data_IF_203259212751
#
_entry.id   IF_203259212751
#
_cell.length_a   1.000
_cell.length_b   1.000
_cell.length_c   1.000
_cell.angle_alpha   90.00
_cell.angle_beta   90.00
_cell.angle_gamma   90.00
#
_symmetry.space_group_name_H-M   'P 1'
#
loop_
_entity.id
_entity.type
_entity.pdbx_description
1 polymer ?
#
# COMPACT_ATOMS: atom_id res chain seq x y z
N UNK A 1 -12.55 2.38 -7.61
CA UNK A 1 -12.44 2.66 -8.76
C UNK A 1 -11.68 2.01 -9.66
N UNK A 2 -12.16 1.95 -11.17
CA UNK A 2 -11.10 1.24 -12.06
C UNK A 2 -10.78 2.40 -12.08
N UNK A 3 -9.01 2.75 -13.00
CA UNK A 3 -8.43 4.07 -13.82
C UNK A 3 -9.51 4.03 -14.77
N UNK A 4 -9.79 3.35 -15.41
CA UNK A 4 -10.46 2.87 -16.62
C UNK A 4 -11.93 3.53 -16.99
N UNK A 5 -12.49 3.81 -15.78
CA UNK A 5 -13.80 3.72 -15.63
C UNK A 5 -14.59 4.87 -15.45
N UNK A 6 -15.46 5.49 -16.11
CA UNK A 6 -15.93 6.90 -16.18
C UNK A 6 -15.86 7.36 -14.62
N UNK A 7 -16.46 6.94 -13.66
CA UNK A 7 -16.30 7.52 -12.64
C UNK A 7 -15.26 7.67 -12.10
N UNK A 8 -14.16 7.41 -12.25
CA UNK A 8 -12.81 7.58 -12.44
C UNK A 8 -12.49 8.90 -13.15
N UNK A 9 -12.88 9.03 -14.32
CA UNK A 9 -13.19 10.65 -15.14
C UNK A 9 -13.65 11.36 -14.38
N UNK A 10 -15.12 11.16 -14.00
CA UNK A 10 -15.79 12.25 -13.26
C UNK A 10 -15.08 12.53 -12.09
N UNK A 11 -14.44 11.57 -11.43
CA UNK A 11 -13.85 12.03 -9.65
C UNK A 11 -12.77 13.12 -9.85
N UNK A 12 -11.91 12.67 -11.08
CA UNK A 12 -10.58 13.34 -11.12
C UNK A 12 -10.84 15.04 -11.14
N UNK A 13 -11.51 15.78 -12.06
CA UNK A 13 -11.95 16.68 -12.03
C UNK A 13 -12.35 17.23 -11.07
N UNK A 14 -13.75 16.79 -10.09
CA UNK A 14 -13.83 17.40 -9.27
C UNK A 14 -12.74 17.30 -8.03
N UNK A 15 -12.18 16.33 -7.80
CA UNK A 15 -10.68 16.66 -6.62
C UNK A 15 -9.72 17.53 -7.58
N UNK A 16 -9.87 17.98 -8.77
CA UNK A 16 -9.21 19.19 -8.96
C UNK A 16 -9.07 20.42 -8.28
N UNK A 17 -10.68 20.60 -8.94
CA UNK A 17 -11.86 21.76 -8.88
C UNK A 17 -10.85 22.21 -7.01
N UNK A 18 -11.71 21.07 -6.43
CA UNK A 18 -11.71 21.31 -4.58
C UNK A 18 -10.30 21.68 -4.36
N UNK A 19 -9.39 20.56 -4.87
CA UNK A 19 -7.80 21.17 -4.24
C UNK A 19 -7.23 22.64 -4.83
N UNK A 20 -7.93 22.95 -6.00
CA UNK A 20 -7.10 24.13 -6.55
C UNK A 20 -7.69 25.43 -5.86
N UNK A 21 -9.00 25.51 -6.26
CA UNK A 21 -10.21 26.91 -5.64
C UNK A 21 -10.77 26.75 -4.08
N UNK A 22 -10.94 25.88 -3.89
CA UNK A 22 -11.45 25.72 -2.07
C UNK A 22 -9.99 25.66 -1.28
N UNK A 23 -8.99 24.97 -1.39
CA UNK A 23 -7.59 24.62 -0.46
C UNK A 23 -6.59 25.40 -1.00
N UNK A 24 -6.84 26.44 -1.57
CA UNK A 24 -5.61 27.34 -2.08
C UNK A 24 -4.95 27.83 -0.73
N UNK A 25 -5.73 28.27 0.29
CA UNK A 25 -5.22 28.96 1.91
C UNK A 25 -4.38 27.90 2.62
N UNK A 26 -4.38 26.68 2.40
CA UNK A 26 -3.80 26.07 3.61
C UNK A 26 -3.17 24.57 3.41
N UNK A 27 -2.17 24.55 3.21
CA UNK A 27 -1.20 23.23 2.71
C UNK A 27 -1.43 22.23 3.75
N UNK A 28 -1.83 22.14 5.31
CA UNK A 28 -2.75 21.38 5.92
C UNK A 28 -3.84 21.06 5.27
N UNK A 29 -4.72 21.52 4.86
CA UNK A 29 -6.03 21.29 4.76
C UNK A 29 -5.82 20.27 3.08
N UNK A 30 -5.30 20.85 2.45
CA UNK A 30 -5.05 20.78 0.55
C UNK A 30 -4.65 18.99 1.17
N UNK A 31 -3.32 18.64 2.14
CA UNK A 31 -2.74 17.19 2.47
C UNK A 31 -3.74 16.42 2.76
N UNK A 32 -4.75 16.69 3.71
CA UNK A 32 -5.54 16.28 4.32
C UNK A 32 -6.69 16.05 3.42
N UNK A 33 -7.83 16.71 2.16
CA UNK A 33 -8.31 16.48 1.60
C UNK A 33 -7.90 15.48 0.51
N UNK A 34 -6.45 15.27 -0.30
CA UNK A 34 -6.14 14.26 -0.86
C UNK A 34 -5.81 13.20 0.07
N UNK A 35 -5.80 13.31 1.07
CA UNK A 35 -5.68 11.95 1.69
C UNK A 35 -6.81 11.50 1.82
N UNK A 36 -8.10 12.14 1.95
CA UNK A 36 -9.33 11.63 2.02
C UNK A 36 -9.97 11.15 0.47
N UNK A 37 -9.20 11.79 -0.16
CA UNK A 37 -9.76 11.20 -1.65
C UNK A 37 -8.95 10.11 -2.19
N UNK A 38 -7.80 10.18 -1.67
CA UNK A 38 -6.96 8.47 -2.20
C UNK A 38 -7.80 8.05 -1.54
N UNK A 39 -8.00 8.05 -0.09
CA UNK A 39 -8.76 6.72 0.54
C UNK A 39 -10.02 6.22 0.17
N UNK A 40 -11.14 7.36 -0.31
CA UNK A 40 -12.26 7.59 -1.09
C UNK A 40 -11.72 6.42 -2.27
N UNK A 41 -10.94 6.92 -2.87
CA UNK A 41 -10.72 5.95 -4.02
C UNK A 41 -10.23 4.56 -4.13
N UNK A 42 -9.42 4.72 -3.11
CA UNK A 42 -8.99 3.17 -3.12
C UNK A 42 -9.87 2.26 -2.32
N UNK A 43 -10.82 2.73 -1.54
CA UNK A 43 -12.13 2.09 -0.58
C UNK A 43 -13.40 1.98 -1.29
N UNK A 44 -14.03 2.70 -2.69
CA UNK A 44 -14.13 2.17 -3.16
C UNK A 44 -14.08 1.21 -4.25
N UNK A 45 -13.10 1.13 -4.38
CA UNK A 45 -11.86 0.14 -5.20
C UNK A 45 -12.26 -1.25 -4.49
N UNK A 46 -11.53 -1.76 -3.65
CA UNK A 46 -11.69 -2.56 -2.34
C UNK A 46 -11.39 -2.88 -1.31
N UNK A 47 -12.05 -2.53 -0.25
CA UNK A 47 -11.46 -2.18 0.84
C UNK A 47 -10.48 -2.76 1.37
N UNK A 48 -10.21 -4.27 1.01
CA UNK A 48 -9.39 -5.22 1.74
C UNK A 48 -8.18 -4.97 1.21
N UNK A 49 -7.63 -4.34 0.40
CA UNK A 49 -6.26 -3.71 -0.03
C UNK A 49 -6.58 -2.55 0.72
N UNK A 50 -7.20 -1.39 0.57
CA UNK A 50 -7.30 -0.54 1.52
C UNK A 50 -6.64 -1.09 3.34
N UNK A 51 -7.32 -1.81 3.93
CA UNK A 51 -6.54 -1.89 4.54
C UNK A 51 -5.33 -2.64 4.96
N UNK A 52 -5.16 -3.25 3.40
CA UNK A 52 -3.39 -4.06 3.41
C UNK A 52 -2.36 -2.96 3.50
N UNK A 53 -2.64 -1.82 2.54
CA UNK A 53 -1.80 -0.94 2.37
C UNK A 53 -1.74 0.29 3.97
N UNK A 54 -2.77 0.22 4.48
CA UNK A 54 -2.77 0.84 5.65
C UNK A 54 -1.92 0.10 6.66
N UNK A 55 -2.07 -1.31 6.92
CA UNK A 55 -1.67 -1.97 7.52
C UNK A 55 0.18 -2.38 7.38
N UNK A 56 0.53 -2.52 5.80
CA UNK A 56 2.23 -1.82 5.42
C UNK A 56 2.51 -1.01 5.55
N UNK A 57 1.98 0.38 5.74
CA UNK A 57 2.24 1.82 6.06
C UNK A 57 2.79 1.63 7.60
N UNK A 58 1.61 1.54 8.43
CA UNK A 58 1.88 0.85 9.94
C UNK A 58 3.00 0.39 10.53
N UNK A 59 3.23 -0.88 9.57
CA UNK A 59 4.42 -1.77 10.07
C UNK A 59 5.67 -0.92 9.71
N UNK A 60 5.51 -0.63 8.64
CA UNK A 60 7.01 0.07 8.13
C UNK A 60 7.52 1.45 8.59
N UNK A 61 6.31 2.50 9.04
CA UNK A 61 6.31 3.20 10.33
C UNK A 61 6.98 2.76 11.61
N UNK A 62 6.49 1.61 11.91
CA UNK A 62 6.72 1.24 13.48
C UNK A 62 8.36 1.01 13.28
N UNK A 63 8.71 0.34 12.35
CA UNK A 63 10.10 -0.54 11.96
C UNK A 63 11.07 0.49 11.48
N UNK A 64 10.28 1.92 10.58
CA UNK A 64 11.23 3.19 10.74
C UNK A 64 11.42 3.48 11.91
N UNK A 65 10.82 3.40 12.43
CA UNK A 65 11.04 4.24 14.45
C UNK A 65 12.14 3.37 14.89
N UNK A 66 12.02 2.13 14.59
CA UNK A 66 12.53 1.03 15.40
C UNK A 66 14.15 1.34 14.78
N UNK A 67 14.57 1.37 13.58
CA UNK A 67 15.70 1.39 12.95
C UNK A 67 16.32 3.25 13.19
N UNK A 68 15.74 3.59 13.28
CA UNK A 68 16.10 5.31 13.51
C UNK A 68 16.64 4.88 15.38
N UNK A 69 15.93 4.40 16.46
CA UNK A 69 16.19 4.81 18.04
C UNK A 69 17.52 3.77 18.07
N UNK A 70 17.37 2.80 17.64
CA UNK A 70 18.90 1.96 17.33
C UNK A 70 20.20 2.33 17.02
N UNK A 71 21.07 2.80 17.48
CA UNK A 71 22.25 3.11 16.69
C UNK A 71 23.21 1.95 16.17
N UNK A 72 23.22 0.60 16.85
CA UNK A 72 23.62 -0.46 16.34
C UNK A 72 23.38 -0.96 15.05
N UNK A 73 24.05 -0.75 14.13
CA UNK A 73 24.49 -1.09 12.86
C UNK A 73 23.47 -2.76 12.36
N UNK A 74 24.07 -3.81 13.34
CA UNK A 74 23.14 -4.85 13.13
C UNK A 74 21.45 -5.23 13.34
N UNK A 75 21.29 -4.39 14.67
CA UNK A 75 19.72 -4.30 14.80
C UNK A 75 19.01 -3.43 13.56
N UNK A 76 19.53 -2.24 13.39
CA UNK A 76 19.07 -1.48 11.76
C UNK A 76 18.97 -2.39 11.06
N UNK A 77 19.81 -3.02 10.64
CA UNK A 77 19.80 -3.88 9.01
C UNK A 77 18.68 -5.46 9.57
N UNK A 78 18.43 -5.81 10.75
CA UNK A 78 17.79 -6.62 10.99
C UNK A 78 16.40 -6.22 11.08
N UNK A 79 15.94 -5.11 11.61
CA UNK A 79 14.88 -4.79 11.13
C UNK A 79 14.45 -3.82 10.01
N UNK A 80 15.53 -3.31 9.00
CA UNK A 80 15.22 -3.42 7.83
C UNK A 80 14.52 -4.59 6.67
N UNK A 81 15.55 -5.16 7.04
CA UNK A 81 14.87 -6.67 6.45
C UNK A 81 13.42 -7.41 6.85
N UNK A 82 13.19 -7.42 8.03
CA UNK A 82 12.23 -7.20 8.00
C UNK A 82 10.79 -7.11 7.59
N UNK A 83 10.68 -5.63 7.53
CA UNK A 83 10.37 -4.84 6.40
C UNK A 83 10.38 -5.22 4.92
N UNK A 84 11.61 -5.37 4.72
CA UNK A 84 11.48 -6.23 2.68
C UNK A 84 10.90 -7.20 2.46
N UNK A 85 10.75 -8.26 3.92
CA UNK A 85 10.55 -9.73 3.89
C UNK A 85 9.45 -9.53 3.79
N UNK A 86 8.35 -8.64 4.87
CA UNK A 86 7.08 -8.06 5.04
C UNK A 86 6.58 -7.82 3.47
N UNK A 87 6.94 -6.48 3.55
CA UNK A 87 6.46 -5.84 1.72
C UNK A 87 6.21 -6.74 0.77
N UNK A 88 7.71 -7.87 0.57
CA UNK A 88 7.83 -8.63 -0.17
C UNK A 88 6.90 -9.70 -0.27
N UNK A 89 6.84 -9.99 1.14
CA UNK A 89 5.72 -10.99 1.25
C UNK A 89 4.34 -11.13 0.53
N UNK A 90 3.89 -10.04 0.95
CA UNK A 90 2.73 -9.68 0.66
C UNK A 90 2.06 -9.24 -1.02
N UNK A 91 3.33 -8.82 -1.43
CA UNK A 91 2.71 -8.59 -2.72
C UNK A 91 2.60 -10.35 -3.35
N UNK A 92 3.91 -10.65 -3.33
CA UNK A 92 4.43 -12.48 -3.47
C UNK A 92 2.93 -13.21 -3.44
N UNK A 93 2.54 -13.11 -1.72
CA UNK A 93 0.69 -13.81 -1.60
C UNK A 93 -0.04 -13.35 -2.30
N UNK A 94 -0.49 -11.96 -2.69
CA UNK A 94 -1.87 -11.40 -3.53
C UNK A 94 -1.03 -11.59 -4.79
N UNK A 95 -0.39 -11.44 -5.44
CA UNK A 95 0.12 -11.78 -6.68
C UNK A 95 0.30 -13.33 -7.34
N UNK A 96 0.20 -14.13 -6.69
CA UNK A 96 1.10 -16.02 -6.75
C UNK A 96 -0.58 -16.46 -6.03
N UNK A 97 -1.47 -15.95 -5.10
CA UNK A 97 -2.56 -16.23 -4.21
C UNK A 97 -3.22 -17.70 -5.05
N UNK A 98 -3.62 -16.63 -6.35
CA UNK A 98 -4.93 -17.34 -7.62
C UNK A 98 -4.29 -18.64 -7.85
N UNK A 99 -2.67 -18.25 -8.15
CA UNK A 99 -2.39 -19.47 -8.68
C UNK A 99 -1.70 -20.71 -7.54
N UNK A 100 -1.45 -20.40 -6.59
CA UNK A 100 -1.49 -21.60 -5.83
C UNK A 100 -2.71 -22.25 -5.47
N UNK A 101 -4.15 -21.47 -5.02
CA UNK A 101 -5.18 -22.15 -5.21
C UNK A 101 -5.59 -22.87 -6.12
N UNK A 102 -5.30 -22.54 -7.47
CA UNK A 102 -5.81 -23.40 -8.48
C UNK A 102 -4.76 -24.56 -8.31
N UNK A 103 -3.65 -24.46 -8.19
CA UNK A 103 -2.70 -25.83 -8.27
C UNK A 103 -2.99 -26.47 -7.01
N UNK A 104 -3.48 -25.76 -5.81
CA UNK A 104 -3.66 -26.86 -4.78
C UNK A 104 -5.24 -27.45 -5.00
N UNK A 105 -6.21 -27.06 -5.99
CA UNK A 105 -7.73 -27.41 -6.17
C UNK A 105 -6.72 -28.83 -7.29
N UNK A 106 -6.48 -28.47 -8.42
CA UNK A 106 -5.69 -29.41 -9.24
C UNK A 106 -4.96 -30.45 -8.48
N UNK A 107 -4.38 -30.56 -7.34
CA UNK A 107 -3.55 -31.33 -6.72
C UNK A 107 -4.92 -32.32 -5.82
N UNK A 108 -5.95 -31.83 -4.98
CA UNK A 108 -6.70 -32.51 -4.97
C UNK A 108 -7.82 -32.94 -5.39
N UNK A 109 -8.15 -32.50 -6.85
CA UNK A 109 -8.54 -32.94 -7.97
C UNK A 109 -8.14 -34.88 -8.03
N UNK A 110 -6.50 -34.55 -8.09
CA UNK A 110 -5.95 -35.84 -8.55
C UNK A 110 -5.76 -37.04 -7.33
N UNK A 111 -6.20 -36.58 -6.42
CA UNK A 111 -6.09 -37.34 -5.21
C UNK A 111 -7.57 -38.06 -4.75
N UNK A 112 -8.54 -37.57 -5.68
CA UNK A 112 -10.04 -37.86 -6.18
C UNK A 112 -11.19 -36.86 -5.38
N UNK A 113 -10.75 -35.72 -4.78
CA UNK A 113 -11.50 -34.81 -3.69
C UNK A 113 -12.02 -33.52 -4.62
N UNK A 114 -13.22 -33.56 -5.23
CA UNK A 114 -13.91 -32.52 -5.95
C UNK A 114 -14.13 -31.41 -4.79
N UNK A 115 -12.99 -30.50 -5.23
CA UNK A 115 -13.29 -28.70 -3.87
C UNK A 115 -13.54 -27.65 -5.19
N UNK A 116 -14.84 -27.72 -5.11
CA UNK A 116 -15.80 -26.90 -6.08
C UNK A 116 -15.19 -25.75 -5.47
N UNK A 117 -14.67 -24.82 -6.38
CA UNK A 117 -13.82 -23.14 -6.58
C UNK A 117 -14.86 -22.60 -5.93
N UNK A 118 -15.58 -22.50 -4.95
CA UNK A 118 -16.17 -21.24 -4.24
C UNK A 118 -15.55 -20.35 -3.43
N UNK A 119 -14.58 -20.73 -3.39
CA UNK A 119 -13.63 -19.56 -2.49
C UNK A 119 -12.69 -18.93 -2.85
N UNK A 120 -12.80 -19.22 -4.38
CA UNK A 120 -11.20 -17.78 -5.24
C UNK A 120 -12.01 -16.51 -4.92
N UNK A 121 -11.19 -16.05 -4.21
CA UNK A 121 -10.91 -14.71 -4.26
C UNK A 121 -10.62 -14.36 -5.33
N UNK A 122 -10.83 -13.88 -6.27
CA UNK A 122 -10.63 -13.41 -7.56
C UNK A 122 -10.33 -12.19 -7.37
N UNK A 123 -9.01 -11.84 -6.48
CA UNK A 123 -8.45 -10.73 -6.13
C UNK A 123 -7.56 -10.15 -7.71
N UNK A 124 -8.82 -9.06 -8.27
CA UNK A 124 -8.20 -8.66 -9.17
C UNK A 124 -7.59 -7.43 -8.72
N UNK A 125 -6.03 -7.65 -8.56
CA UNK A 125 -5.06 -6.65 -8.24
C UNK A 125 -5.41 -5.74 -9.17
N UNK A 126 -5.42 -4.77 -8.32
CA UNK A 126 -5.08 -3.42 -8.65
C UNK A 126 -3.76 -3.02 -9.38
N UNK A 127 -3.97 -2.14 -10.33
CA UNK A 127 -2.85 -1.68 -11.34
C UNK A 127 -2.30 -0.99 -10.29
N UNK A 128 -1.39 -1.21 -9.25
CA UNK A 128 -0.58 -0.21 -8.18
C UNK A 128 0.11 -1.12 -6.80
N UNK A 129 -0.17 -2.22 -6.52
CA UNK A 129 -0.01 -2.53 -5.61
C UNK A 129 1.78 -2.79 -5.47
N UNK A 130 2.42 -2.92 -7.08
CA UNK A 130 4.11 -3.42 -6.54
C UNK A 130 4.33 -1.91 -6.59
N UNK A 131 3.94 -0.70 -7.12
CA UNK A 131 4.41 0.49 -7.25
C UNK A 131 4.44 0.88 -5.63
N UNK A 132 3.18 0.65 -5.29
CA UNK A 132 2.91 0.93 -3.47
C UNK A 132 3.92 0.46 -2.57
N UNK A 133 4.40 -1.26 -3.42
CA UNK A 133 5.14 -1.88 -2.25
C UNK A 133 6.48 -1.20 -2.53
N UNK A 134 6.95 -0.86 -3.26
CA UNK A 134 8.27 -0.54 -3.81
C UNK A 134 8.42 0.67 -2.98
N UNK A 135 7.57 1.85 -2.82
CA UNK A 135 7.33 2.55 -2.09
C UNK A 135 7.64 3.25 -0.52
N UNK A 136 6.54 2.29 -0.23
CA UNK A 136 6.98 1.76 1.69
C UNK A 136 8.28 1.20 1.23
N UNK A 137 8.66 0.65 0.91
CA UNK A 137 9.78 -0.38 1.02
C UNK A 137 11.33 0.70 0.77
N UNK A 138 11.09 1.60 -0.17
CA UNK A 138 11.92 2.58 -0.35
C UNK A 138 11.98 3.69 1.09
N UNK A 139 11.03 3.72 1.54
CA UNK A 139 10.39 4.49 2.61
C UNK A 139 11.22 3.41 3.54
N UNK A 140 11.84 2.73 3.93
CA UNK A 140 12.58 1.95 4.89
C UNK A 140 13.71 2.44 4.48
N UNK A 141 14.36 1.94 3.64
CA UNK A 141 15.76 2.09 3.12
C UNK A 141 16.06 3.21 3.56
N UNK A 142 15.45 4.69 3.00
CA UNK A 142 15.90 6.25 3.24
C UNK A 142 16.26 6.19 5.09
N UNK A 143 15.44 5.52 5.73
CA UNK A 143 15.87 5.77 7.23
C UNK A 143 16.50 5.00 7.67
N UNK A 144 16.78 3.73 7.09
CA UNK A 144 18.19 3.34 6.81
C UNK A 144 19.46 3.86 6.89
N UNK A 145 19.54 4.36 5.94
CA UNK A 145 20.65 5.15 5.26
C UNK A 145 20.58 6.80 5.57
N UNK A 146 19.81 6.89 6.36
CA UNK A 146 19.48 8.21 7.63
C UNK A 146 19.48 9.61 6.07
N UNK A 147 19.11 9.33 4.87
CA UNK A 147 18.56 10.26 4.53
C UNK A 147 17.01 11.06 4.53
N UNK A 148 16.40 10.58 5.32
CA UNK A 148 15.48 11.24 6.37
C UNK A 148 15.44 11.91 7.79
N UNK A 149 14.95 12.64 8.21
CA UNK A 149 15.19 13.03 9.61
C UNK A 149 13.64 12.93 10.63
N UNK A 150 13.68 12.58 11.26
CA UNK A 150 12.11 12.20 12.64
C UNK A 150 11.41 13.08 12.35
N UNK A 151 11.35 14.37 11.76
CA UNK A 151 10.06 15.08 11.43
C UNK A 151 9.16 15.14 9.92
N UNK A 152 10.68 14.11 8.74
CA UNK A 152 9.75 13.85 8.47
C UNK A 152 9.62 12.55 8.10
N UNK A 153 9.51 11.54 9.02
CA UNK A 153 9.40 10.50 8.93
C UNK A 153 7.93 10.33 9.50
N UNK A 154 7.61 11.26 10.70
CA UNK A 154 5.33 11.41 10.78
C UNK A 154 4.90 11.97 9.47
N UNK A 155 5.94 12.74 8.92
CA UNK A 155 5.33 13.63 7.31
C UNK A 155 4.91 12.87 6.28
N UNK A 156 6.15 12.24 6.65
CA UNK A 156 6.58 10.67 5.35
C UNK A 156 5.34 9.81 5.11
N UNK A 157 4.44 9.32 6.24
CA UNK A 157 3.17 8.68 6.93
C UNK A 157 2.20 9.08 5.83
N UNK A 158 1.98 10.06 5.95
CA UNK A 158 0.80 11.12 5.29
C UNK A 158 1.16 10.94 3.65
N UNK A 159 2.23 11.40 3.09
CA UNK A 159 2.81 11.36 1.72
C UNK A 159 2.55 9.89 0.96
N UNK A 160 2.99 8.77 2.11
CA UNK A 160 2.78 7.45 1.87
C UNK A 160 1.45 6.71 1.16
N UNK A 161 0.12 7.77 2.86
CA UNK A 161 -1.20 7.34 2.21
C UNK A 161 -1.65 8.49 1.21
N UNK A 162 -1.09 9.45 1.01
CA UNK A 162 -1.69 9.72 -0.13
C UNK A 162 -1.21 9.38 -1.74
N UNK A 163 -1.89 8.84 -1.69
CA UNK A 163 -1.47 7.87 -3.37
C UNK A 163 -2.38 8.75 -3.87
N UNK A 164 -2.45 10.09 -4.73
CA UNK A 164 -3.66 10.24 -5.52
C UNK A 164 -2.06 10.10 -6.92
N UNK A 165 -2.62 9.63 -7.77
CA UNK A 165 -1.85 9.06 -8.84
C UNK A 165 -1.41 10.43 -9.42
N UNK A 166 0.37 10.75 -8.69
CA UNK A 166 1.23 11.55 -9.35
C UNK A 166 2.04 11.20 -10.74
#
# INVERSE_FOLDING_TARGET
>A
MVFNSLEFFVFLPIVFIVYWFFLKRTVKGQNLFLLLASYFFYGWWDWRFLSLIFLSTVVDYLIGLKIHANEEKHKRKLWLWCSVVFNVGLLGFFKYFNFFIDSWIDACHLIGYDIKSTWTLRVLLPVGISFYTFQTMSYSFDIYYKRLNLQRISWGLRRLLVFFPS
#
